data_IF_388563904403
#
_entry.id   IF_388563904403
#
_cell.length_a   1.000
_cell.length_b   1.000
_cell.length_c   1.000
_cell.angle_alpha   90.00
_cell.angle_beta   90.00
_cell.angle_gamma   90.00
#
_symmetry.space_group_name_H-M   'P 1'
#
loop_
_entity.id
_entity.type
_entity.pdbx_description
1 polymer ?
#
# COMPACT_ATOMS: atom_id res chain seq x y z
N UNK A 1 47.84 -34.61 23.06
CA UNK A 1 47.23 -32.97 22.33
C UNK A 1 47.45 -33.20 20.63
N UNK A 2 45.96 -33.50 19.94
CA UNK A 2 45.83 -33.70 18.93
C UNK A 2 44.47 -34.21 18.38
N UNK A 3 43.77 -34.28 17.76
CA UNK A 3 42.53 -35.20 17.43
C UNK A 3 41.05 -34.98 18.00
N UNK A 4 40.29 -34.82 18.07
CA UNK A 4 39.07 -34.52 16.70
C UNK A 4 38.24 -33.71 16.61
N UNK A 5 38.71 -32.43 15.96
CA UNK A 5 37.72 -31.36 15.47
C UNK A 5 36.53 -31.72 14.82
N UNK A 6 35.26 -32.59 15.03
CA UNK A 6 33.98 -32.98 14.31
C UNK A 6 33.29 -32.42 14.10
N UNK A 7 33.19 -30.91 14.04
CA UNK A 7 32.06 -29.98 13.57
C UNK A 7 31.10 -30.26 12.88
N UNK A 8 29.71 -31.25 12.62
CA UNK A 8 29.05 -31.77 11.62
C UNK A 8 28.70 -30.46 10.80
N UNK A 9 28.96 -30.50 9.54
CA UNK A 9 28.34 -30.58 8.47
C UNK A 9 26.88 -30.28 8.51
N UNK A 10 26.27 -28.66 8.67
CA UNK A 10 25.23 -28.43 8.66
C UNK A 10 24.87 -28.48 7.08
N UNK A 11 23.97 -29.28 6.65
CA UNK A 11 23.51 -29.40 5.83
C UNK A 11 22.79 -27.77 4.86
N UNK A 12 23.47 -27.13 4.03
CA UNK A 12 22.57 -26.29 3.25
C UNK A 12 21.78 -26.46 2.61
N UNK A 13 20.41 -26.72 3.29
CA UNK A 13 19.32 -27.28 2.56
C UNK A 13 19.40 -25.72 1.35
N UNK A 14 19.71 -25.88 0.21
CA UNK A 14 19.25 -24.69 -0.52
C UNK A 14 17.69 -24.98 -1.08
N UNK A 15 16.97 -23.91 -0.91
CA UNK A 15 15.55 -24.54 -1.65
C UNK A 15 15.73 -23.99 -3.53
N UNK A 16 15.44 -25.37 -3.89
CA UNK A 16 15.55 -25.50 -5.33
C UNK A 16 14.52 -24.40 -5.61
N UNK A 17 14.55 -23.64 -6.65
CA UNK A 17 13.89 -22.99 -6.79
C UNK A 17 13.53 -23.80 -8.53
N UNK A 18 12.55 -24.52 -8.48
CA UNK A 18 11.68 -24.79 -9.40
C UNK A 18 11.55 -23.55 -10.49
N UNK A 19 12.30 -23.91 -11.59
CA UNK A 19 12.12 -22.80 -13.16
C UNK A 19 11.20 -23.96 -13.71
N UNK A 20 10.07 -23.30 -13.25
CA UNK A 20 8.68 -23.18 -14.58
C UNK A 20 8.89 -22.80 -15.14
N UNK A 21 8.54 -24.06 -16.46
CA UNK A 21 8.59 -23.33 -17.70
C UNK A 21 8.14 -21.43 -18.13
N UNK A 22 8.42 -20.98 -18.59
CA UNK A 22 7.91 -19.40 -19.22
C UNK A 22 6.34 -19.82 -19.59
N UNK A 23 5.65 -19.78 -19.11
CA UNK A 23 3.95 -19.58 -19.82
C UNK A 23 4.17 -17.77 -20.65
N UNK A 24 3.92 -17.75 -21.38
CA UNK A 24 3.93 -16.13 -22.05
C UNK A 24 2.73 -15.20 -20.53
N UNK A 25 3.72 -14.94 -19.60
CA UNK A 25 2.96 -13.72 -18.50
C UNK A 25 1.92 -13.51 -19.55
N UNK A 26 0.67 -13.42 -19.25
CA UNK A 26 -0.08 -12.58 -19.30
C UNK A 26 0.03 -11.19 -18.76
N UNK A 27 0.17 -10.25 -19.22
CA UNK A 27 0.82 -8.76 -19.24
C UNK A 27 0.19 -8.74 -17.45
N UNK A 28 1.42 -9.36 -16.90
CA UNK A 28 0.62 -9.07 -14.72
C UNK A 28 0.42 -7.70 -14.87
N UNK A 29 -0.57 -6.73 -14.40
CA UNK A 29 -0.89 -5.46 -13.76
C UNK A 29 0.20 -5.20 -13.49
N UNK A 30 1.17 -4.50 -13.29
CA UNK A 30 2.07 -4.32 -12.34
C UNK A 30 2.01 -3.26 -11.86
N UNK A 31 2.32 -4.44 -10.51
CA UNK A 31 1.50 -3.63 -9.39
C UNK A 31 2.36 -2.29 -8.46
N UNK A 32 1.71 -0.61 -8.48
CA UNK A 32 2.68 -0.21 -8.03
C UNK A 32 2.66 0.69 -6.80
N UNK A 33 4.11 0.34 -6.09
CA UNK A 33 3.94 0.49 -4.54
C UNK A 33 4.04 2.24 -4.64
N UNK A 34 3.50 2.70 -3.42
CA UNK A 34 3.22 4.28 -3.16
C UNK A 34 3.57 4.12 -1.57
N UNK A 35 3.90 5.06 -1.21
CA UNK A 35 3.96 5.13 0.33
C UNK A 35 2.60 6.37 0.85
N UNK A 36 1.50 6.02 1.25
CA UNK A 36 0.55 7.03 1.40
C UNK A 36 0.71 7.46 3.33
N UNK A 37 0.49 8.55 3.04
CA UNK A 37 0.33 9.03 4.61
C UNK A 37 -1.16 8.74 5.32
N UNK A 38 -1.12 8.52 6.39
CA UNK A 38 -2.70 7.88 7.18
C UNK A 38 -3.39 9.26 7.50
N UNK A 39 -4.39 9.15 6.59
CA UNK A 39 -4.95 10.42 7.70
C UNK A 39 -5.06 10.33 9.32
N UNK A 40 -4.92 12.19 10.10
CA UNK A 40 -5.08 11.37 11.14
C UNK A 40 -3.60 11.42 11.84
N UNK A 41 -2.58 11.47 11.01
CA UNK A 41 -1.27 11.35 11.94
C UNK A 41 0.03 11.58 10.06
N UNK A 42 1.03 12.56 10.47
CA UNK A 42 1.74 12.95 9.63
C UNK A 42 2.99 12.01 9.90
N UNK A 43 2.54 11.35 10.96
CA UNK A 43 4.03 10.02 11.04
C UNK A 43 4.14 8.99 10.86
N UNK A 44 2.88 8.57 10.49
CA UNK A 44 2.14 6.88 10.27
C UNK A 44 2.03 7.26 8.79
N UNK A 45 3.15 6.67 7.58
CA UNK A 45 3.28 6.37 6.44
C UNK A 45 3.36 5.14 5.94
N UNK A 46 2.18 4.15 5.42
CA UNK A 46 1.95 2.92 4.97
C UNK A 46 2.39 2.54 3.46
N UNK A 47 3.32 1.61 3.31
CA UNK A 47 3.74 1.31 1.75
C UNK A 47 2.24 0.56 1.11
N UNK A 48 1.07 0.82 0.42
CA UNK A 48 0.83 0.34 -0.55
C UNK A 48 1.15 -0.04 -1.72
N UNK A 49 1.23 -1.15 -1.94
CA UNK A 49 1.32 -2.08 -3.61
C UNK A 49 0.18 -2.53 -4.49
N UNK A 50 -0.32 -1.36 -5.40
CA UNK A 50 -2.13 -1.75 -5.90
C UNK A 50 -1.46 -1.64 -7.60
N UNK A 51 -2.69 -2.12 -7.92
CA UNK A 51 -2.63 -2.15 -9.87
C UNK A 51 -3.09 -0.59 -10.36
N UNK A 52 -3.13 -0.57 -11.36
CA UNK A 52 -3.15 0.96 -11.92
C UNK A 52 -4.49 1.15 -11.76
N UNK A 53 -5.49 0.37 -12.04
CA UNK A 53 -6.85 0.21 -11.81
C UNK A 53 -6.95 0.83 -10.02
N UNK A 54 -6.71 -0.28 -9.36
CA UNK A 54 -7.00 0.06 -7.86
C UNK A 54 -6.36 1.44 -7.67
N UNK A 55 -5.20 2.06 -8.00
CA UNK A 55 -4.93 3.47 -7.57
C UNK A 55 -5.59 4.35 -8.43
N UNK A 56 -6.57 4.26 -9.37
CA UNK A 56 -7.23 5.19 -9.91
C UNK A 56 -9.05 5.32 -9.29
N UNK A 57 -9.09 4.01 -8.94
CA UNK A 57 -10.66 3.92 -8.41
C UNK A 57 -10.16 4.67 -6.73
N UNK A 58 -9.18 4.24 -6.34
CA UNK A 58 -9.07 5.12 -5.05
C UNK A 58 -9.18 6.44 -5.07
N UNK A 59 -8.39 7.43 -6.00
CA UNK A 59 -8.55 8.72 -6.68
C UNK A 59 -9.32 8.57 -6.74
N UNK A 60 -10.31 8.21 -7.51
CA UNK A 60 -11.96 8.72 -7.75
C UNK A 60 -12.79 9.33 -6.40
N UNK A 61 -13.00 7.98 -5.77
CA UNK A 61 -13.54 8.16 -4.51
C UNK A 61 -12.89 9.09 -3.44
N UNK A 62 -11.56 9.60 -3.58
CA UNK A 62 -11.12 10.80 -2.91
C UNK A 62 -11.86 12.22 -3.10
N UNK A 63 -11.05 11.92 -4.47
CA UNK A 63 -12.47 13.46 -5.09
C UNK A 63 -13.41 13.61 -5.06
N UNK A 64 -14.56 12.77 -4.90
CA UNK A 64 -16.19 12.78 -4.78
C UNK A 64 -16.32 13.40 -3.60
N UNK A 65 -15.67 12.72 -2.48
CA UNK A 65 -15.61 12.87 -0.78
C UNK A 65 -15.32 14.31 -0.98
N UNK A 66 -14.12 14.52 -1.22
CA UNK A 66 -13.59 16.27 -1.18
C UNK A 66 -14.36 16.87 -1.54
N UNK A 67 -15.17 16.90 -2.55
CA UNK A 67 -16.11 17.90 -3.61
C UNK A 67 -17.39 17.39 -2.51
N UNK A 68 -18.23 16.82 -2.39
CA UNK A 68 -19.03 16.86 -1.06
C UNK A 68 -18.95 17.35 0.17
N UNK A 69 -17.61 17.51 0.90
CA UNK A 69 -17.45 18.34 2.05
C UNK A 69 -17.02 19.56 1.77
N UNK A 70 -16.48 19.77 0.59
CA UNK A 70 -16.72 21.43 0.24
C UNK A 70 -17.86 21.91 -0.26
N UNK A 71 -18.69 21.58 -0.83
CA UNK A 71 -20.12 21.84 -0.73
C UNK A 71 -20.91 22.23 0.20
N UNK A 72 -20.88 21.22 1.08
CA UNK A 72 -21.37 21.34 2.74
C UNK A 72 -20.52 22.35 3.17
N UNK A 73 -19.64 22.78 3.08
CA UNK A 73 -19.05 24.40 3.56
C UNK A 73 -19.58 25.58 3.09
N UNK A 74 -19.82 25.12 1.96
CA UNK A 74 -20.15 26.54 1.31
C UNK A 74 -22.03 26.76 1.25
N UNK A 75 -22.90 25.88 2.08
CA UNK A 75 -23.67 25.72 2.33
C UNK A 75 -23.91 26.23 3.79
N UNK A 76 -23.47 25.99 4.75
CA UNK A 76 -23.23 26.90 6.15
C UNK A 76 -24.33 27.65 6.52
N UNK A 77 -25.19 27.93 7.53
CA UNK A 77 -25.94 28.62 7.46
C UNK A 77 -25.53 30.11 8.60
N UNK A 78 -25.38 30.97 7.66
CA UNK A 78 -25.13 32.40 8.16
C UNK A 78 -26.21 33.02 9.10
N UNK A 79 -26.87 32.48 9.87
CA UNK A 79 -28.61 33.03 10.29
C UNK A 79 -28.48 32.69 11.70
N UNK A 80 -27.40 32.24 12.88
CA UNK A 80 -27.50 32.15 14.02
C UNK A 80 -27.12 32.85 15.24
N UNK A 81 -26.20 34.32 14.79
CA UNK A 81 -25.74 34.81 15.82
C UNK A 81 -25.74 36.23 15.76
N UNK A 82 -27.37 36.43 15.19
CA UNK A 82 -27.80 37.90 15.85
C UNK A 82 -29.42 37.62 16.42
N UNK A 83 -29.55 36.46 17.69
CA UNK A 83 -30.77 36.77 18.38
C UNK A 83 -30.39 37.63 19.61
N UNK A 84 -31.18 39.06 19.21
CA UNK A 84 -31.38 40.00 20.60
C UNK A 84 -32.33 39.13 21.89
#
# INVERSE_FOLDING_TARGET
MKLIMLCALVAVATPAIAQDAAAPEAKSDKKICRMVAQTGSILLRKKYCLTREEWAKLSAATSDRANRAMDQRTLGPNDSFNKE
#
